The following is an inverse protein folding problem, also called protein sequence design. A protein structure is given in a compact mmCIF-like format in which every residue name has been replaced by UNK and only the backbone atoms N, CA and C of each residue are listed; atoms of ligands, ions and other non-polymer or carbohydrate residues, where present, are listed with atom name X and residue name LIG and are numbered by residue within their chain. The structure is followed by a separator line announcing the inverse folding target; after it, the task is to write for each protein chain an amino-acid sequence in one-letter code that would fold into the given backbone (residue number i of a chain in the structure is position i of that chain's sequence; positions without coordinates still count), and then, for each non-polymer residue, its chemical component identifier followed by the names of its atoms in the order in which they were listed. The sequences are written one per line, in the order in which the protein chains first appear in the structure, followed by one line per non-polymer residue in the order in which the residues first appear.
data_IF_368295592735
#
_entry.id   IF_368295592735
#
_cell.length_a   1.000
_cell.length_b   1.000
_cell.length_c   1.000
_cell.angle_alpha   90.00
_cell.angle_beta   90.00
_cell.angle_gamma   90.00
#
_symmetry.space_group_name_H-M   'P 1'
#
loop_
_entity.id
_entity.type
_entity.pdbx_description
1 polymer ?
#
# COMPACT_ATOMS: atom_id res chain seq x y z
N UNK A 1 -7.21 -14.00 -5.69
CA UNK A 1 -6.08 -13.03 -4.89
C UNK A 1 -5.03 -13.57 -5.02
N UNK A 2 -3.73 -12.56 -5.99
CA UNK A 2 -2.86 -12.76 -5.94
C UNK A 2 -1.21 -13.28 -5.17
N UNK A 3 -0.46 -13.65 -4.98
CA UNK A 3 0.64 -14.21 -4.16
C UNK A 3 1.15 -12.70 -3.83
N UNK A 4 1.29 -12.01 -4.73
CA UNK A 4 1.65 -10.22 -4.51
C UNK A 4 1.02 -9.79 -4.19
N UNK A 5 -0.58 -9.69 -3.93
CA UNK A 5 -1.47 -9.08 -3.65
C UNK A 5 -1.49 -9.09 -1.87
N UNK A 6 -0.80 -10.39 -1.43
CA UNK A 6 -0.99 -10.90 -0.18
C UNK A 6 -0.14 -10.24 0.31
N UNK A 7 1.33 -10.43 -0.16
CA UNK A 7 2.89 -9.91 0.34
C UNK A 7 2.13 -7.78 0.40
N UNK A 8 1.48 -7.48 -0.64
CA UNK A 8 1.30 -5.90 -0.44
C UNK A 8 1.02 -5.74 0.73
N UNK A 9 -0.50 -6.63 0.96
CA UNK A 9 -1.12 -6.07 2.08
C UNK A 9 -0.55 -6.94 3.52
N UNK A 10 0.19 -7.47 3.54
CA UNK A 10 1.11 -7.72 4.89
C UNK A 10 2.38 -6.33 4.81
N UNK A 11 2.53 -6.52 3.96
CA UNK A 11 3.69 -5.17 3.80
C UNK A 11 3.05 -3.45 4.68
N UNK A 12 1.84 -3.60 4.28
CA UNK A 12 1.02 -2.44 4.55
C UNK A 12 0.59 -2.64 6.08
N UNK A 13 0.10 -3.49 6.32
CA UNK A 13 -0.36 -3.96 7.82
C UNK A 13 0.87 -3.32 8.49
N UNK A 14 2.40 -4.40 8.48
CA UNK A 14 3.32 -4.02 9.28
C UNK A 14 3.53 -2.71 9.43
N UNK A 15 3.33 -2.15 8.15
CA UNK A 15 3.77 -1.03 8.39
C UNK A 15 2.71 0.64 9.47
N UNK A 16 1.69 -0.31 8.87
CA UNK A 16 0.39 0.50 10.08
C UNK A 16 0.45 0.23 11.39
N UNK A 17 0.86 -0.79 11.88
CA UNK A 17 1.37 -1.46 13.22
C UNK A 17 2.78 -1.15 13.38
N UNK A 18 3.47 -0.24 12.45
CA UNK A 18 4.67 0.52 13.07
C UNK A 18 6.16 -0.75 13.09
N UNK A 19 6.01 -1.96 12.51
CA UNK A 19 6.77 -3.21 12.83
C UNK A 19 7.80 -3.02 11.70
N UNK A 20 7.35 -2.16 10.82
CA UNK A 20 7.82 -2.16 9.66
C UNK A 20 8.34 -0.59 9.30
N UNK A 21 9.72 -0.70 8.44
CA UNK A 21 10.03 0.76 8.39
C UNK A 21 9.31 1.66 7.10
N UNK A 22 9.47 2.13 6.58
CA UNK A 22 8.63 2.80 5.02
C UNK A 22 9.94 2.63 4.34
N UNK A 23 11.09 3.48 4.54
CA UNK A 23 12.30 2.68 3.53
C UNK A 23 12.12 1.16 2.65
N UNK A 24 11.83 0.21 3.73
CA UNK A 24 12.34 -1.27 3.63
C UNK A 24 10.97 -1.83 2.87
N UNK A 25 9.51 -1.08 3.21
CA UNK A 25 8.62 -1.59 2.79
C UNK A 25 8.25 -0.71 1.09
N UNK A 26 8.94 0.52 1.12
CA UNK A 26 9.01 0.97 -0.31
C UNK A 26 10.04 0.19 -1.16
N UNK A 27 11.46 -0.50 -0.76
CA UNK A 27 11.87 -1.46 -1.01
C UNK A 27 11.35 -2.93 -1.32
N UNK A 28 10.29 -3.18 -0.80
CA UNK A 28 9.76 -4.81 -0.73
C UNK A 28 8.49 -4.34 -1.99
N UNK A 29 7.97 -3.30 -2.16
CA UNK A 29 7.31 -3.01 -2.50
C UNK A 29 7.21 -2.41 -4.41
N UNK A 30 8.60 -2.53 -4.37
CA UNK A 30 8.84 -1.58 -5.85
C UNK A 30 8.63 -0.37 -5.81
N UNK A 31 8.52 0.43 -4.39
CA UNK A 31 8.11 2.10 -4.94
C UNK A 31 8.45 2.86 -4.24
N UNK A 32 8.86 4.27 -4.70
CA UNK A 32 8.89 5.32 -3.69
C UNK A 32 8.28 5.59 -2.31
N UNK A 33 9.49 5.93 -1.10
CA UNK A 33 8.74 6.34 0.13
C UNK A 33 7.71 6.84 -0.03
N UNK A 34 7.53 8.04 -0.63
CA UNK A 34 6.48 8.99 -0.98
C UNK A 34 5.26 8.04 -1.35
N UNK A 35 5.18 7.31 -2.48
CA UNK A 35 4.04 6.05 -3.16
C UNK A 35 3.89 5.43 -1.85
N UNK A 36 4.80 4.79 -1.36
CA UNK A 36 4.20 4.27 0.03
C UNK A 36 3.62 4.43 1.16
N UNK A 37 3.88 6.10 1.46
CA UNK A 37 3.08 6.81 2.22
C UNK A 37 1.92 7.12 1.43
N UNK A 38 1.77 7.28 0.70
CA UNK A 38 0.16 7.98 0.16
C UNK A 38 -0.58 6.53 0.22
N UNK A 39 0.18 5.08 -0.07
CA UNK A 39 -0.74 4.01 0.17
C UNK A 39 -1.09 3.90 1.77
N UNK A 40 -0.23 4.14 2.52
CA UNK A 40 -0.21 3.75 4.13
C UNK A 40 -1.63 4.75 4.39
N UNK A 41 -1.58 6.13 4.04
CA UNK A 41 -2.54 6.71 4.78
C UNK A 41 -3.91 6.44 3.99
N UNK A 42 -3.75 5.92 2.48
CA UNK A 42 -4.87 5.58 1.83
C UNK A 42 -5.64 4.40 2.98
N UNK A 43 -4.81 3.18 3.25
CA UNK A 43 -4.76 1.80 3.99
C UNK A 43 -5.15 2.63 5.54
N UNK A 44 -5.00 3.45 6.01
CA UNK A 44 -5.17 4.31 7.35
C UNK A 44 -7.03 4.98 7.30
N UNK A 45 -7.38 5.24 5.74
CA UNK A 45 -8.53 6.20 6.10
C UNK A 45 -9.40 5.43 5.44
N UNK A 46 -9.30 4.05 5.06
CA UNK A 46 -10.43 3.02 4.26
C UNK A 46 -10.22 2.02 5.35
N UNK A 47 -9.10 1.49 5.38
CA UNK A 47 -9.32 0.41 6.60
C UNK A 47 -8.62 -0.75 5.23
N UNK A 48 -8.62 -2.20 5.74
CA UNK A 48 -7.92 -3.17 5.17
C UNK A 48 -9.03 -3.80 3.39
N UNK A 49 -10.16 -3.26 4.21
CA UNK A 49 -11.43 -3.67 2.84
C UNK A 49 -11.07 -2.56 1.98
N UNK A 50 -10.28 -1.50 1.89
CA UNK A 50 -9.89 -0.57 0.62
C UNK A 50 -8.75 -1.34 -0.20
N UNK A 51 -7.78 -2.48 0.25
CA UNK A 51 -6.93 -2.84 -0.77
C UNK A 51 -7.44 -3.92 -1.79
N UNK A 52 -8.65 -4.52 -0.39
CA UNK A 52 -9.28 -5.62 -1.50
C UNK A 52 -10.49 -5.72 -2.63
N UNK A 53 -11.12 -4.75 -2.14
CA UNK A 53 -12.78 -4.20 -2.70
C UNK A 53 -12.29 -3.43 -4.13
N UNK A 54 -10.62 -2.82 -4.60
CA UNK A 54 -10.60 -2.17 -5.34
C UNK A 54 -9.62 -3.04 -6.35
N UNK A 55 -9.86 -3.98 -7.05
CA UNK A 55 -8.47 -4.63 -7.73
C UNK A 55 -7.69 -3.95 -8.87
N UNK A 56 -6.60 -3.71 -8.45
CA UNK A 56 -5.68 -2.84 -9.69
C UNK A 56 -5.88 -1.48 -9.84
N UNK A 57 -5.03 -0.58 -8.81
CA UNK A 57 -4.90 0.60 -9.55
C UNK A 57 -5.70 1.45 -10.15
N UNK A 58 -6.19 2.82 -9.42
CA UNK A 58 -6.47 3.81 -10.02
C UNK A 58 -4.61 4.76 -9.64
N UNK A 59 -3.78 4.69 -10.43
CA UNK A 59 -2.96 5.72 -10.50
C UNK A 59 -3.92 6.92 -10.35
N UNK A 60 -3.51 7.84 -9.45
CA UNK A 60 -4.20 9.00 -9.68
C UNK A 60 -4.17 9.68 -10.71
N UNK A 61 -5.78 9.66 -11.07
CA UNK A 61 -6.27 10.43 -11.89
C UNK A 61 -5.42 11.81 -12.19
N UNK A 62 -4.39 12.24 -12.67
CA UNK A 62 -4.11 13.50 -13.09
C UNK A 62 -4.92 13.92 -14.24
N UNK A 63 -6.12 14.67 -14.16
CA UNK A 63 -6.75 15.11 -15.30
C UNK A 63 -5.70 16.37 -15.67
N UNK A 64 -5.52 16.06 -17.10
CA UNK A 64 -5.44 16.90 -17.85
C UNK A 64 -6.09 16.51 -19.81
#
# INVERSE_FOLDING_TARGET
MTMRQLDRLKVLQALSDGHLKTSIAAARLGLSTRQTLRLLRRYQSEGASSLQNRRQGTPGHRQF
#
